data_IF_979507408441
#
_entry.id   IF_979507408441
#
_cell.length_a   1.000
_cell.length_b   1.000
_cell.length_c   1.000
_cell.angle_alpha   90.00
_cell.angle_beta   90.00
_cell.angle_gamma   90.00
#
_symmetry.space_group_name_H-M   'P 1'
#
loop_
_entity.id
_entity.type
_entity.pdbx_description
1 polymer ?
#
# COMPACT_ATOMS: atom_id res chain seq x y z
N UNK A 1 6.17 -40.17 -2.66
CA UNK A 1 6.46 -38.82 -1.98
C UNK A 1 5.45 -38.04 -1.42
N UNK A 2 4.88 -37.84 -0.28
CA UNK A 2 3.80 -36.87 0.44
C UNK A 2 4.10 -35.59 0.20
N UNK A 3 3.86 -34.51 -0.72
CA UNK A 3 3.41 -33.10 -0.85
C UNK A 3 3.47 -33.18 0.16
N UNK A 4 3.74 -32.14 1.33
CA UNK A 4 3.40 -31.68 2.39
C UNK A 4 2.21 -30.39 2.25
N UNK A 5 1.47 -30.98 1.72
CA UNK A 5 -0.13 -30.20 1.52
C UNK A 5 -1.01 -29.51 2.39
N UNK A 6 -0.42 -28.75 3.35
CA UNK A 6 -1.31 -28.44 4.51
C UNK A 6 -1.88 -27.00 4.61
N UNK A 7 -1.47 -26.67 3.17
CA UNK A 7 -1.99 -25.07 3.02
C UNK A 7 -2.53 -25.27 1.67
N UNK A 8 -4.38 -24.91 1.44
CA UNK A 8 -4.62 -24.79 0.43
C UNK A 8 -4.86 -23.34 -0.43
N UNK A 9 -5.19 -22.53 0.52
CA UNK A 9 -5.02 -20.61 0.53
C UNK A 9 -4.46 -20.56 1.07
N UNK A 10 -3.69 -19.25 1.07
CA UNK A 10 -3.28 -17.82 1.56
C UNK A 10 -4.02 -16.69 1.43
N UNK A 11 -3.90 -15.41 2.19
CA UNK A 11 -3.19 -14.18 1.35
C UNK A 11 -1.89 -13.91 1.76
N UNK A 12 -1.26 -13.29 0.42
CA UNK A 12 -0.31 -12.62 0.21
C UNK A 12 -0.13 -11.22 -0.08
N UNK A 13 0.82 -10.37 0.15
CA UNK A 13 1.45 -9.30 -0.85
C UNK A 13 2.62 -9.30 -1.95
N UNK A 14 2.46 -8.19 -2.36
CA UNK A 14 3.85 -8.29 -3.50
C UNK A 14 4.98 -8.21 -2.44
N UNK A 15 6.20 -8.80 -3.20
CA UNK A 15 6.28 -9.27 -4.63
C UNK A 15 6.05 -10.51 -4.69
N UNK A 16 5.91 -11.62 -2.89
CA UNK A 16 5.84 -12.97 -3.17
C UNK A 16 4.13 -13.30 -4.15
N UNK A 17 3.30 -12.63 -3.66
CA UNK A 17 2.12 -13.05 -4.40
C UNK A 17 2.33 -13.44 -6.04
N UNK A 18 3.10 -12.70 -6.54
CA UNK A 18 3.44 -12.28 -8.06
C UNK A 18 4.32 -13.22 -8.01
N UNK A 19 5.36 -13.80 -7.47
CA UNK A 19 6.61 -14.97 -7.71
C UNK A 19 4.92 -15.97 -7.41
N UNK A 20 4.83 -16.74 -6.66
CA UNK A 20 3.57 -17.12 -6.47
C UNK A 20 2.91 -17.64 -8.06
N UNK A 21 2.16 -16.46 -8.19
CA UNK A 21 1.49 -16.44 -9.91
C UNK A 21 2.44 -17.29 -10.90
N UNK A 22 4.00 -17.22 -11.04
CA UNK A 22 4.53 -17.38 -11.96
C UNK A 22 4.35 -19.23 -12.07
N UNK A 23 3.87 -19.90 -11.11
CA UNK A 23 4.13 -21.24 -10.88
C UNK A 23 2.47 -21.67 -11.19
N UNK A 24 2.47 -22.31 -12.33
CA UNK A 24 1.30 -23.22 -12.91
C UNK A 24 0.31 -23.45 -12.04
N UNK A 25 0.85 -23.80 -10.96
CA UNK A 25 -0.23 -25.23 -9.76
C UNK A 25 -1.32 -23.52 -9.11
N UNK A 26 -0.33 -22.33 -9.06
CA UNK A 26 -0.62 -21.18 -8.48
C UNK A 26 -1.86 -20.32 -8.70
N UNK A 27 -3.29 -19.77 -8.61
CA UNK A 27 -4.00 -19.23 -9.22
C UNK A 27 -4.66 -17.75 -8.24
N UNK A 28 -5.13 -17.09 -8.72
CA UNK A 28 -5.66 -16.03 -7.53
C UNK A 28 -7.21 -16.42 -7.32
N UNK A 29 -7.21 -16.60 -6.53
CA UNK A 29 -8.76 -16.80 -5.68
C UNK A 29 -9.61 -15.21 -5.33
N UNK A 30 -9.54 -14.72 -4.96
CA UNK A 30 -9.93 -13.32 -4.88
C UNK A 30 -8.89 -12.22 -4.72
N UNK A 31 -8.93 -11.09 -4.38
CA UNK A 31 -7.85 -9.95 -4.12
C UNK A 31 -8.78 -9.18 -3.09
N UNK A 32 -8.14 -8.19 -2.85
CA UNK A 32 -8.23 -7.38 -1.38
C UNK A 32 -9.31 -6.06 -1.85
N UNK A 33 -8.97 -5.86 -3.00
CA UNK A 33 -10.08 -5.10 -3.53
C UNK A 33 -11.27 -5.99 -4.34
N UNK A 34 -11.53 -7.12 -4.27
CA UNK A 34 -13.11 -7.54 -4.88
C UNK A 34 -13.49 -7.75 -3.57
N UNK A 35 -12.95 -7.52 -2.40
CA UNK A 35 -13.35 -7.86 -0.47
C UNK A 35 -13.42 -6.63 -0.16
N UNK A 36 -12.86 -5.39 -0.32
CA UNK A 36 -12.87 -3.77 -0.09
C UNK A 36 -14.22 -3.39 -0.79
N UNK A 37 -14.58 -3.85 -2.00
CA UNK A 37 -14.99 -3.17 -3.32
C UNK A 37 -14.41 -2.08 -3.94
N UNK A 38 -13.12 -2.10 -4.18
CA UNK A 38 -12.42 -1.28 -4.99
C UNK A 38 -11.04 -1.00 -4.53
N UNK A 39 -10.18 -0.08 -5.12
CA UNK A 39 -8.69 0.10 -4.69
C UNK A 39 -8.94 0.32 -3.53
N UNK A 40 -8.14 0.07 -2.26
CA UNK A 40 -7.54 0.34 -0.84
C UNK A 40 -5.96 0.50 -0.37
N UNK A 41 -5.54 1.40 0.03
CA UNK A 41 -4.68 1.64 0.84
C UNK A 41 -3.51 0.33 1.30
N UNK A 42 -2.90 -0.10 1.07
CA UNK A 42 -1.75 -1.50 1.64
C UNK A 42 -1.20 -0.96 2.61
N UNK A 43 -0.58 0.09 1.94
CA UNK A 43 0.46 0.79 3.47
C UNK A 43 0.33 2.16 3.89
N UNK A 44 0.96 1.92 4.63
CA UNK A 44 0.31 3.82 5.41
C UNK A 44 1.86 3.95 6.39
N UNK A 45 2.48 5.38 6.09
CA UNK A 45 3.74 5.75 6.77
C UNK A 45 2.75 6.58 7.83
N UNK A 46 3.09 6.59 8.99
CA UNK A 46 2.47 7.16 10.18
C UNK A 46 3.76 8.16 11.51
N UNK A 47 3.22 8.94 12.19
CA UNK A 47 4.42 9.40 13.24
C UNK A 47 3.22 9.83 13.81
N UNK A 48 3.79 10.54 15.50
CA UNK A 48 3.33 11.35 16.45
C UNK A 48 2.67 11.98 16.08
N UNK A 49 1.33 12.71 16.35
CA UNK A 49 1.02 14.06 16.13
C UNK A 49 1.83 15.03 16.96
N UNK A 50 2.44 15.06 18.36
CA UNK A 50 3.19 15.56 18.65
C UNK A 50 5.22 15.83 17.51
N UNK A 51 5.26 14.97 16.93
CA UNK A 51 6.38 15.00 16.26
C UNK A 51 6.13 16.25 14.57
N UNK A 52 5.01 15.73 14.43
CA UNK A 52 4.38 16.44 13.78
C UNK A 52 4.15 17.65 13.73
N UNK A 53 3.40 17.84 15.03
CA UNK A 53 3.40 19.97 15.86
C UNK A 53 4.71 20.45 15.57
N UNK A 54 5.54 19.47 16.70
CA UNK A 54 6.76 20.14 16.87
C UNK A 54 7.89 19.88 15.80
N UNK A 55 7.85 19.64 14.48
CA UNK A 55 8.27 19.55 13.46
C UNK A 55 7.82 19.98 12.10
N UNK A 56 7.44 21.08 12.25
CA UNK A 56 6.23 21.42 10.88
C UNK A 56 6.53 21.58 9.25
N UNK A 57 7.89 21.86 9.60
CA UNK A 57 9.12 22.08 8.47
C UNK A 57 9.66 21.10 8.14
N UNK A 58 9.86 19.88 8.47
CA UNK A 58 10.18 18.28 8.68
C UNK A 58 9.31 17.67 7.77
N UNK A 59 7.82 17.77 8.63
CA UNK A 59 7.14 16.97 7.91
C UNK A 59 5.99 17.35 7.01
N UNK A 60 6.15 18.90 6.06
CA UNK A 60 5.99 19.28 5.70
C UNK A 60 6.78 19.08 4.00
N UNK A 61 8.08 19.04 4.49
CA UNK A 61 9.13 18.68 3.58
C UNK A 61 8.92 17.01 3.18
N UNK A 62 8.89 16.20 4.00
CA UNK A 62 8.58 14.74 3.93
C UNK A 62 7.30 14.24 3.11
N UNK A 63 6.38 15.06 3.41
CA UNK A 63 4.67 15.36 2.56
C UNK A 63 5.07 15.36 1.67
N UNK A 64 6.03 16.35 1.02
CA UNK A 64 6.07 17.04 -0.84
C UNK A 64 6.60 16.21 -1.28
N UNK A 65 8.15 15.23 -0.42
CA UNK A 65 8.98 14.44 -0.75
C UNK A 65 8.07 13.01 -1.31
N UNK A 66 6.95 12.55 -0.32
CA UNK A 66 5.94 11.66 -0.83
C UNK A 66 5.50 12.24 -2.45
N UNK A 67 4.53 12.91 -2.48
CA UNK A 67 4.10 13.58 -3.59
C UNK A 67 4.99 13.48 -4.89
N UNK A 68 6.31 14.24 -4.55
CA UNK A 68 7.19 14.34 -5.90
C UNK A 68 7.63 12.49 -5.78
N UNK A 69 7.58 11.64 -4.84
CA UNK A 69 7.95 10.15 -5.24
C UNK A 69 6.89 9.35 -6.38
N UNK A 70 5.45 10.14 -5.91
CA UNK A 70 4.24 9.81 -6.39
C UNK A 70 4.68 9.68 -8.15
N UNK A 71 4.87 11.04 -8.66
CA UNK A 71 4.76 11.84 -9.76
C UNK A 71 6.16 10.81 -10.56
N UNK A 72 7.01 10.76 -9.84
CA UNK A 72 8.54 10.37 -10.31
C UNK A 72 7.63 8.99 -10.68
N UNK A 73 7.25 8.11 -10.02
CA UNK A 73 7.19 6.44 -10.22
C UNK A 73 5.88 6.27 -11.39
N UNK A 74 5.11 7.32 -11.98
CA UNK A 74 4.22 7.27 -12.44
C UNK A 74 4.98 8.09 -14.03
N UNK A 75 5.84 8.52 -13.93
CA UNK A 75 6.84 9.49 -14.97
C UNK A 75 7.51 8.31 -15.87
N UNK A 76 8.12 7.58 -14.42
CA UNK A 76 9.56 6.73 -14.87
C UNK A 76 9.54 5.63 -14.66
N UNK A 77 8.58 4.56 -14.20
CA UNK A 77 8.20 3.04 -14.14
C UNK A 77 9.61 2.29 -14.47
N UNK A 78 10.78 2.36 -15.36
CA UNK A 78 12.05 1.80 -15.62
C UNK A 78 12.94 2.76 -14.36
N UNK A 79 12.95 3.93 -14.15
CA UNK A 79 13.60 4.78 -13.04
C UNK A 79 13.26 4.21 -11.61
N UNK A 80 12.25 4.06 -11.11
CA UNK A 80 11.58 3.38 -10.08
C UNK A 80 11.79 1.74 -9.78
N UNK A 81 11.90 1.08 -10.56
CA UNK A 81 11.96 -0.42 -10.89
C UNK A 81 13.64 -0.19 -10.34
N UNK A 82 14.21 0.38 -10.64
CA UNK A 82 16.00 0.58 -10.78
C UNK A 82 16.50 1.01 -8.95
N UNK A 83 15.71 1.78 -8.57
CA UNK A 83 16.11 2.51 -7.63
C UNK A 83 15.26 1.39 -6.54
N UNK A 84 14.25 0.93 -6.83
CA UNK A 84 13.99 -0.10 -5.54
C UNK A 84 15.14 -1.29 -5.79
N UNK A 85 15.41 -1.65 -6.52
CA UNK A 85 17.16 -2.66 -6.84
C UNK A 85 17.93 -2.66 -5.84
N UNK A 86 18.14 -0.62 -6.45
CA UNK A 86 19.37 -0.12 -5.75
C UNK A 86 19.40 -0.46 -4.03
N UNK A 87 17.77 0.01 -3.69
CA UNK A 87 17.61 0.15 -1.99
C UNK A 87 17.39 -0.77 -1.89
N UNK A 88 16.92 -1.55 -1.93
CA UNK A 88 15.95 -2.60 -1.28
C UNK A 88 17.65 -3.82 -1.90
N UNK A 89 18.68 -3.40 -2.65
CA UNK A 89 19.37 -4.71 -2.72
C UNK A 89 18.42 -6.18 -3.32
N UNK A 90 17.19 -5.67 -3.99
CA UNK A 90 16.86 -6.72 -4.48
C UNK A 90 17.31 -7.46 -5.75
N UNK A 91 17.03 -8.93 -5.13
CA UNK A 91 17.66 -9.89 -6.33
C UNK A 91 16.59 -10.39 -7.70
N UNK A 92 15.35 -9.68 -7.49
CA UNK A 92 14.02 -9.61 -8.58
C UNK A 92 14.80 -9.14 -10.01
N UNK A 93 14.72 -9.81 -10.87
CA UNK A 93 14.76 -9.38 -11.99
C UNK A 93 14.11 -7.76 -12.42
N UNK A 94 15.14 -6.75 -13.11
CA UNK A 94 13.80 -5.19 -13.20
C UNK A 94 12.82 -5.59 -13.69
N UNK A 95 12.63 -6.43 -15.13
CA UNK A 95 11.51 -6.76 -15.48
C UNK A 95 9.92 -7.18 -15.03
N UNK A 96 10.68 -7.69 -13.93
CA UNK A 96 9.22 -8.52 -13.08
C UNK A 96 8.70 -7.16 -12.13
N UNK A 97 10.14 -6.52 -11.36
CA UNK A 97 9.67 -5.29 -10.37
C UNK A 97 8.65 -4.05 -11.44
N UNK A 98 9.26 -4.02 -13.00
CA UNK A 98 8.82 -3.15 -13.94
C UNK A 98 7.47 -3.57 -14.18
N UNK A 99 7.39 -4.87 -14.48
CA UNK A 99 5.83 -5.09 -14.46
C UNK A 99 4.86 -5.42 -13.27
N UNK A 100 5.42 -5.04 -12.00
CA UNK A 100 4.44 -5.37 -10.60
C UNK A 100 4.52 -3.31 -10.42
N UNK A 101 5.27 -2.90 -10.68
CA UNK A 101 4.96 -1.42 -10.91
C UNK A 101 3.63 -1.09 -11.87
N UNK A 102 4.34 -0.99 -12.79
CA UNK A 102 2.84 -0.81 -14.11
C UNK A 102 1.77 -1.85 -14.09
N UNK A 103 1.40 -3.04 -12.77
CA UNK A 103 -0.19 -3.81 -12.99
C UNK A 103 -1.06 -2.55 -12.29
N UNK A 104 -1.88 -2.35 -13.33
CA UNK A 104 -3.29 -1.30 -12.92
C UNK A 104 -4.38 -1.64 -11.24
N UNK A 105 -3.50 -2.81 -10.72
CA UNK A 105 -4.09 -3.23 -9.14
C UNK A 105 -2.66 -2.57 -8.42
N UNK A 106 -1.95 -2.06 -8.78
CA UNK A 106 -1.01 -1.13 -8.03
C UNK A 106 -1.12 0.51 -8.34
N UNK A 107 -1.33 1.20 -7.40
CA UNK A 107 -1.03 2.76 -7.14
C UNK A 107 -0.08 3.14 -6.08
N UNK A 108 0.45 3.77 -6.85
CA UNK A 108 1.66 4.63 -5.60
C UNK A 108 0.69 5.75 -5.34
N UNK A 109 0.36 6.36 -4.37
CA UNK A 109 -0.41 7.57 -4.00
C UNK A 109 -0.46 7.53 -2.59
N UNK A 110 0.19 8.88 -2.58
CA UNK A 110 -0.55 9.61 -1.38
C UNK A 110 -1.71 9.43 -0.77
N UNK A 111 -2.76 9.55 -1.95
CA UNK A 111 -4.72 9.79 -1.46
C UNK A 111 -4.22 8.50 -0.34
N UNK A 112 -5.21 8.55 0.43
CA UNK A 112 -5.64 7.44 1.51
C UNK A 112 -6.64 6.38 0.41
N UNK A 113 -7.19 5.51 0.21
CA UNK A 113 -8.13 4.86 -0.40
C UNK A 113 -8.85 3.96 0.41
N UNK A 114 -10.11 4.35 0.66
CA UNK A 114 -10.60 2.92 1.43
C UNK A 114 -10.05 2.67 2.86
N UNK A 115 -9.73 3.21 3.40
CA UNK A 115 -9.52 3.51 4.70
C UNK A 115 -10.31 3.77 5.91
N UNK A 116 -11.29 4.12 5.30
CA UNK A 116 -12.40 4.20 6.60
C UNK A 116 -13.14 2.94 6.64
N UNK A 117 -13.02 1.96 5.60
CA UNK A 117 -14.04 0.68 5.73
C UNK A 117 -13.34 -0.35 6.71
N UNK A 118 -11.79 0.02 6.91
CA UNK A 118 -10.75 -1.06 7.96
C UNK A 118 -11.32 -0.11 9.30
N UNK A 119 -11.69 1.23 9.82
CA UNK A 119 -12.25 2.30 10.44
C UNK A 119 -13.18 1.85 11.50
N UNK A 120 -14.06 1.43 9.96
CA UNK A 120 -15.92 1.10 10.48
C UNK A 120 -15.65 -0.02 10.96
N UNK A 121 -15.23 -1.14 10.05
CA UNK A 121 -14.92 -2.51 10.65
C UNK A 121 -14.26 -2.95 12.21
N UNK A 122 -12.98 -2.34 11.89
CA UNK A 122 -12.57 -2.48 13.54
C UNK A 122 -13.09 -2.07 14.57
N UNK A 123 -13.77 -0.73 14.39
CA UNK A 123 -14.59 -0.56 15.95
C UNK A 123 -15.79 -1.48 15.28
N UNK A 124 -16.71 -1.59 14.64
CA UNK A 124 -17.63 -2.97 14.72
C UNK A 124 -17.41 -4.11 15.38
N UNK A 125 -16.02 -4.27 15.36
CA UNK A 125 -15.47 -5.77 16.05
C UNK A 125 -14.89 -5.11 17.04
N UNK A 126 -15.13 -3.95 18.02
CA UNK A 126 -14.36 -3.79 18.88
C UNK A 126 -13.16 -3.48 19.41
N UNK A 127 -12.25 -3.81 18.66
CA UNK A 127 -10.65 -3.35 18.25
C UNK A 127 -10.54 -1.53 18.62
N UNK A 128 -11.56 -0.78 17.53
CA UNK A 128 -11.80 0.55 18.05
C UNK A 128 -12.28 0.80 19.43
N UNK A 129 -11.84 1.74 20.05
CA UNK A 129 -13.18 2.08 21.14
C UNK A 129 -13.57 3.25 21.31
N UNK A 130 -13.02 4.41 19.55
CA UNK A 130 -13.96 5.63 19.31
C UNK A 130 -14.21 5.42 18.08
N UNK A 131 -15.07 5.44 17.29
CA UNK A 131 -16.02 4.99 16.57
C UNK A 131 -15.23 6.81 15.11
N UNK A 132 -14.60 6.64 14.30
CA UNK A 132 -14.38 7.24 13.03
C UNK A 132 -15.63 7.91 12.21
N UNK A 133 -15.87 9.15 12.11
CA UNK A 133 -16.98 9.56 10.96
C UNK A 133 -16.24 9.64 10.06
N UNK A 134 -14.73 9.78 9.59
CA UNK A 134 -14.44 9.96 8.47
C UNK A 134 -12.71 9.82 8.68
N UNK A 135 -11.89 9.79 7.21
CA UNK A 135 -10.50 9.29 7.36
C UNK A 135 -9.78 10.15 7.84
N UNK A 136 -10.38 11.84 7.25
CA UNK A 136 -9.99 12.79 7.99
C UNK A 136 -9.28 13.07 9.65
N UNK A 137 -10.30 12.02 10.56
CA UNK A 137 -10.24 12.00 11.74
C UNK A 137 -8.22 11.11 12.44
N UNK A 138 -8.06 10.37 10.96
CA UNK A 138 -6.73 9.66 12.03
C UNK A 138 -5.71 9.84 10.64
N UNK A 139 -5.67 11.20 9.89
CA UNK A 139 -5.12 11.37 8.67
C UNK A 139 -4.52 12.97 9.13
N UNK A 140 -3.05 13.31 8.71
CA UNK A 140 -2.94 14.92 9.47
C UNK A 140 -3.56 16.21 7.97
N UNK A 141 -3.64 17.30 8.50
CA UNK A 141 -4.84 17.98 7.82
C UNK A 141 -4.11 18.04 6.21
N UNK A 142 -2.74 18.22 6.00
CA UNK A 142 -2.29 18.13 4.52
C UNK A 142 -2.60 17.34 3.83
N UNK A 143 -3.10 16.12 4.08
CA UNK A 143 -3.96 14.97 3.10
C UNK A 143 -5.37 15.11 3.01
N UNK A 144 -5.66 16.31 3.70
CA UNK A 144 -7.11 16.71 3.85
C UNK A 144 -7.83 17.24 2.48
N UNK A 145 -6.84 17.46 1.73
CA UNK A 145 -7.21 18.23 0.26
C UNK A 145 -7.31 16.84 -0.78
N UNK A 146 -6.82 16.12 -0.31
CA UNK A 146 -6.78 14.68 -1.34
C UNK A 146 -8.14 14.04 -1.51
N UNK A 147 -8.47 13.58 -2.44
CA UNK A 147 -9.66 12.92 -2.55
C UNK A 147 -9.87 11.45 -1.78
N UNK A 148 -9.56 11.52 -0.21
CA UNK A 148 -9.01 10.15 0.45
C UNK A 148 -10.76 9.79 0.69
N UNK A 149 -9.98 8.69 0.97
CA UNK A 149 -11.44 7.61 1.31
C UNK A 149 -11.31 6.80 2.83
#
# INVERSE_FOLDING_TARGET
>A
MAENRKISAHFSSPPFQYQALEHAGIHKILSSYEVLGGPGTFNLLYTTEKFHDDNPKTYRAFFAALAEAEEIIKADTAGAAQSYIRVEQSKLPAAFIEKMIADPENNFTITPQRTFVYADKLYQLGILKHKAESWKDYFFSEAHTLPGS
#
